data_IF_709766671708
#
_entry.id   IF_709766671708
#
_cell.length_a   1.000
_cell.length_b   1.000
_cell.length_c   1.000
_cell.angle_alpha   90.00
_cell.angle_beta   90.00
_cell.angle_gamma   90.00
#
_symmetry.space_group_name_H-M   'P 1'
#
loop_
_entity.id
_entity.type
_entity.pdbx_description
1 polymer ?
#
# COMPACT_ATOMS: atom_id res chain seq x y z
N UNK A 1 13.75 -13.82 -20.73
CA UNK A 1 13.25 -15.06 -20.12
C UNK A 1 12.84 -15.21 -18.73
N UNK A 2 12.09 -15.80 -17.91
CA UNK A 2 12.12 -15.62 -16.43
C UNK A 2 13.06 -16.41 -15.40
N UNK A 3 13.88 -15.34 -15.16
CA UNK A 3 15.27 -16.22 -14.64
C UNK A 3 15.05 -16.50 -13.10
N UNK A 4 15.33 -17.59 -12.15
CA UNK A 4 15.65 -17.83 -10.70
C UNK A 4 16.93 -17.88 -10.05
N UNK A 5 16.92 -16.96 -9.39
CA UNK A 5 18.36 -17.03 -8.54
C UNK A 5 17.51 -17.62 -6.84
N UNK A 6 18.19 -18.35 -6.59
CA UNK A 6 18.26 -19.08 -4.98
C UNK A 6 18.84 -17.96 -3.94
N UNK A 7 17.98 -17.47 -2.92
CA UNK A 7 18.66 -16.78 -2.11
C UNK A 7 19.43 -17.89 -1.16
N UNK A 8 20.49 -17.43 -0.77
CA UNK A 8 21.40 -18.39 0.54
C UNK A 8 21.05 -18.19 1.72
N UNK A 9 19.82 -18.64 2.01
CA UNK A 9 19.39 -18.88 3.18
C UNK A 9 19.59 -19.88 3.99
N UNK A 10 20.15 -20.12 5.32
CA UNK A 10 20.30 -21.04 6.20
C UNK A 10 19.32 -21.35 6.89
N UNK A 11 18.56 -22.63 6.63
CA UNK A 11 17.14 -22.74 7.29
C UNK A 11 15.57 -22.75 6.47
N UNK A 12 15.88 -22.04 5.57
CA UNK A 12 14.72 -21.19 4.46
C UNK A 12 14.17 -20.56 4.99
N UNK A 13 12.50 -20.59 4.63
CA UNK A 13 11.83 -19.02 4.92
C UNK A 13 10.45 -20.32 4.87
N UNK A 14 9.96 -19.82 6.01
CA UNK A 14 8.77 -20.37 6.98
C UNK A 14 7.68 -19.39 5.86
N UNK A 15 6.61 -20.07 4.90
CA UNK A 15 5.86 -18.45 4.23
C UNK A 15 4.42 -18.58 3.81
N UNK A 16 4.06 -19.81 5.28
CA UNK A 16 2.73 -20.45 5.64
C UNK A 16 2.40 -21.07 6.52
N UNK A 17 2.80 -19.97 7.45
CA UNK A 17 2.64 -19.77 8.97
C UNK A 17 1.26 -18.68 9.57
N UNK A 18 0.78 -18.56 8.67
CA UNK A 18 -0.57 -17.26 9.24
C UNK A 18 -0.10 -16.44 9.65
N UNK A 19 1.18 -15.86 9.63
CA UNK A 19 1.53 -14.22 10.57
C UNK A 19 1.68 -13.70 9.55
N UNK A 20 1.28 -12.26 9.82
CA UNK A 20 2.01 -10.83 8.44
C UNK A 20 3.60 -10.51 8.41
N UNK A 21 4.33 -11.17 7.73
CA UNK A 21 5.77 -10.47 7.51
C UNK A 21 6.47 -9.37 6.43
N UNK A 22 6.94 -8.79 6.82
CA UNK A 22 7.36 -8.00 5.72
C UNK A 22 8.40 -8.92 4.79
N UNK A 23 8.33 -8.38 3.72
CA UNK A 23 9.41 -8.85 2.54
C UNK A 23 10.08 -7.75 1.49
N UNK A 24 10.75 -7.41 1.80
CA UNK A 24 12.04 -6.39 0.61
C UNK A 24 12.95 -7.52 -0.17
N UNK A 25 12.95 -6.72 -1.24
CA UNK A 25 13.73 -6.83 -2.57
C UNK A 25 14.08 -5.54 -3.02
N UNK A 26 15.78 -5.40 -3.18
CA UNK A 26 16.28 -4.30 -4.01
C UNK A 26 17.29 -4.94 -4.80
N UNK A 27 17.23 -4.59 -6.28
CA UNK A 27 18.16 -4.52 -7.17
C UNK A 27 18.59 -3.84 -7.73
N UNK A 28 19.69 -4.06 -8.02
CA UNK A 28 21.06 -2.98 -8.48
C UNK A 28 21.84 -3.94 -9.64
N UNK A 29 21.44 -2.67 -10.63
CA UNK A 29 22.45 -3.41 -12.43
C UNK A 29 24.28 -3.33 -11.72
N UNK A 30 24.80 -4.31 -12.18
CA UNK A 30 25.63 -4.68 -11.94
C UNK A 30 26.53 -4.96 -13.14
N UNK A 31 27.92 -4.74 -13.50
CA UNK A 31 28.68 -4.84 -14.59
C UNK A 31 28.69 -6.13 -14.95
N UNK A 32 28.32 -7.43 -14.51
CA UNK A 32 27.51 -8.69 -14.81
C UNK A 32 26.50 -9.23 -14.02
N UNK A 33 25.41 -8.80 -14.58
CA UNK A 33 24.21 -9.31 -14.18
C UNK A 33 23.41 -8.01 -13.14
N UNK A 34 22.80 -8.84 -12.04
CA UNK A 34 21.95 -7.80 -11.19
C UNK A 34 22.07 -8.37 -9.95
N UNK A 35 22.51 -7.39 -9.10
CA UNK A 35 22.93 -7.53 -7.32
C UNK A 35 21.29 -7.84 -6.85
N UNK A 36 21.04 -8.54 -5.86
CA UNK A 36 19.66 -8.65 -5.34
C UNK A 36 20.11 -8.26 -3.64
N UNK A 37 19.66 -7.96 -2.78
CA UNK A 37 19.24 -7.93 -1.58
C UNK A 37 17.77 -8.35 -1.40
N UNK A 38 17.94 -8.97 -0.10
CA UNK A 38 16.85 -9.81 0.62
C UNK A 38 16.55 -9.32 2.13
N UNK A 39 15.26 -9.25 2.27
CA UNK A 39 15.22 -8.83 4.08
C UNK A 39 14.06 -9.14 4.10
N UNK A 40 14.08 -9.21 5.54
CA UNK A 40 12.67 -10.21 6.43
C UNK A 40 12.46 -8.82 7.51
N UNK A 41 11.22 -8.47 7.46
CA UNK A 41 10.90 -7.91 9.01
C UNK A 41 12.05 -6.99 8.94
N UNK A 42 12.39 -6.06 7.76
CA UNK A 42 13.32 -4.69 7.75
C UNK A 42 14.74 -5.43 7.76
N UNK A 43 15.11 -6.73 8.40
CA UNK A 43 16.76 -6.90 8.90
C UNK A 43 17.12 -8.14 6.87
N UNK A 44 18.83 -8.00 6.94
CA UNK A 44 19.26 -8.45 5.94
C UNK A 44 19.12 -9.97 5.70
N UNK A 45 18.45 -10.80 5.26
CA UNK A 45 18.72 -12.41 5.39
C UNK A 45 19.45 -12.84 4.24
N UNK A 46 19.84 -11.39 3.06
CA UNK A 46 20.77 -12.05 1.91
C UNK A 46 21.35 -10.95 1.25
N UNK A 47 22.37 -10.88 1.18
CA UNK A 47 22.99 -9.40 0.79
C UNK A 47 23.86 -9.81 -0.64
N UNK A 48 23.85 -8.91 -1.62
CA UNK A 48 24.83 -9.26 -2.71
C UNK A 48 24.76 -10.17 -2.98
N UNK A 49 23.71 -10.77 -3.35
CA UNK A 49 23.34 -11.81 -4.40
C UNK A 49 23.58 -11.86 -5.63
N UNK A 50 24.55 -11.81 -6.48
CA UNK A 50 24.95 -11.72 -7.81
C UNK A 50 24.16 -12.73 -8.88
N UNK A 51 23.47 -12.23 -9.58
CA UNK A 51 22.57 -12.74 -10.73
C UNK A 51 23.29 -12.95 -11.90
N UNK A 52 23.38 -14.00 -12.57
CA UNK A 52 24.22 -14.26 -14.21
C UNK A 52 23.70 -13.18 -15.36
N UNK A 53 22.17 -12.49 -15.37
CA UNK A 53 21.50 -12.17 -15.62
C UNK A 53 21.23 -10.85 -15.80
N UNK A 54 21.59 -9.50 -16.15
CA UNK A 54 21.29 -8.46 -16.21
C UNK A 54 19.67 -8.04 -16.39
N UNK A 55 18.89 -6.60 -15.54
CA UNK A 55 17.93 -6.15 -16.26
C UNK A 55 17.96 -5.45 -17.08
N UNK A 56 17.28 -5.48 -18.38
CA UNK A 56 17.84 -4.80 -19.49
C UNK A 56 17.02 -3.16 -19.00
N UNK A 57 16.90 -2.22 -20.12
CA UNK A 57 16.41 -0.73 -20.12
C UNK A 57 14.57 -1.46 -20.34
N UNK A 58 13.60 -0.55 -19.71
CA UNK A 58 12.47 -0.78 -19.53
C UNK A 58 11.93 0.50 -20.15
N UNK A 59 11.33 -0.17 -21.45
CA UNK A 59 10.79 1.35 -22.48
C UNK A 59 8.92 1.30 -22.12
N UNK A 60 8.26 2.48 -22.33
CA UNK A 60 7.06 2.43 -22.08
C UNK A 60 6.36 2.08 -21.14
N UNK A 61 5.07 1.67 -20.32
CA UNK A 61 4.69 1.69 -19.54
C UNK A 61 4.50 0.74 -19.25
N UNK A 62 5.18 0.83 -18.09
CA UNK A 62 4.64 -0.25 -17.49
C UNK A 62 3.71 -0.56 -16.59
N UNK A 63 3.05 -2.26 -16.61
CA UNK A 63 1.78 -2.54 -16.33
C UNK A 63 1.70 -4.18 -15.49
N UNK A 64 1.85 -4.27 -14.34
CA UNK A 64 2.02 -5.05 -13.26
C UNK A 64 1.00 -5.69 -12.41
N UNK A 65 0.86 -6.73 -11.88
CA UNK A 65 -0.22 -7.41 -11.64
C UNK A 65 0.40 -7.73 -9.76
N UNK A 66 -0.21 -7.92 -8.83
CA UNK A 66 -0.22 -8.19 -7.38
C UNK A 66 -0.67 -9.23 -7.38
N UNK A 67 -0.13 -9.94 -6.76
CA UNK A 67 -0.71 -11.85 -6.41
C UNK A 67 -1.27 -12.24 -7.94
N UNK A 68 -0.88 -12.12 -9.10
CA UNK A 68 -1.16 -12.80 -10.31
C UNK A 68 -0.05 -12.59 -11.09
N UNK A 69 -0.03 -13.71 -12.40
CA UNK A 69 1.12 -14.21 -13.21
C UNK A 69 0.45 -12.64 -14.27
N UNK A 70 1.31 -12.27 -15.05
CA UNK A 70 1.01 -11.02 -16.34
C UNK A 70 1.40 -11.79 -17.33
N UNK A 71 2.69 -12.65 -17.38
CA UNK A 71 2.72 -13.09 -18.73
C UNK A 71 3.19 -14.76 -18.32
N UNK A 72 2.83 -15.24 -19.20
CA UNK A 72 3.69 -16.48 -19.16
C UNK A 72 5.05 -16.82 -18.89
N UNK A 73 5.62 -17.04 -17.92
CA UNK A 73 6.92 -17.85 -17.13
C UNK A 73 7.48 -18.58 -18.25
N UNK A 74 8.77 -18.14 -18.36
CA UNK A 74 9.71 -19.03 -19.64
C UNK A 74 9.75 -20.46 -18.87
N UNK A 75 10.11 -21.21 -19.61
CA UNK A 75 10.22 -22.92 -19.46
C UNK A 75 9.21 -23.63 -18.93
N UNK A 76 7.75 -22.74 -18.93
CA UNK A 76 6.67 -23.80 -19.40
C UNK A 76 6.14 -24.21 -20.56
N UNK A 77 5.77 -25.64 -20.53
CA UNK A 77 4.93 -25.91 -21.74
C UNK A 77 3.18 -25.70 -21.61
N UNK A 78 2.95 -25.00 -20.68
CA UNK A 78 1.47 -25.03 -20.75
C UNK A 78 1.85 -23.34 -20.93
N UNK A 79 0.70 -23.28 -21.80
CA UNK A 79 -0.11 -21.80 -21.90
C UNK A 79 -0.40 -21.20 -20.37
N UNK A 80 0.38 -20.62 -20.33
CA UNK A 80 -0.36 -19.83 -18.77
C UNK A 80 -1.16 -18.76 -19.52
N UNK A 81 -2.10 -17.91 -18.56
CA UNK A 81 -2.96 -16.71 -19.59
C UNK A 81 -2.38 -15.77 -18.13
N UNK A 82 -2.14 -14.52 -18.90
CA UNK A 82 -2.39 -13.01 -17.45
C UNK A 82 -3.88 -13.74 -16.40
N UNK A 83 -3.79 -13.88 -15.45
CA UNK A 83 -3.86 -13.55 -14.69
C UNK A 83 -4.27 -14.90 -13.45
N UNK A 84 -3.89 -15.94 -14.02
CA UNK A 84 -3.98 -17.08 -13.54
C UNK A 84 -2.19 -17.17 -12.36
N UNK A 85 -1.86 -18.09 -12.07
CA UNK A 85 -1.11 -18.48 -10.82
C UNK A 85 -1.87 -17.50 -9.88
N UNK A 86 -2.87 -17.21 -9.02
CA UNK A 86 -3.43 -16.47 -8.17
C UNK A 86 -2.64 -16.69 -6.60
N UNK A 87 -2.14 -15.47 -6.14
CA UNK A 87 -1.98 -15.75 -4.49
C UNK A 87 -3.07 -16.09 -3.67
N UNK A 88 -2.31 -16.79 -3.06
CA UNK A 88 -3.39 -17.11 -1.89
C UNK A 88 -2.66 -16.36 -0.34
N UNK A 89 -3.26 -15.48 -0.05
CA UNK A 89 -2.32 -15.27 1.04
C UNK A 89 -3.44 -13.42 1.21
N UNK A 90 -2.93 -12.58 1.98
CA UNK A 90 -3.01 -11.54 2.35
C UNK A 90 -2.32 -10.64 2.14
N UNK A 91 -2.59 -9.27 1.42
CA UNK A 91 -1.48 -8.49 1.54
C UNK A 91 -1.79 -6.76 2.15
N UNK A 92 -1.03 -6.39 2.52
CA UNK A 92 -1.00 -5.05 2.93
C UNK A 92 0.64 -4.16 2.60
N UNK A 93 0.12 -2.74 2.85
CA UNK A 93 1.37 -1.75 2.26
C UNK A 93 2.69 -2.12 1.53
N UNK A 94 2.14 -1.91 -0.19
CA UNK A 94 3.04 -2.65 -0.66
C UNK A 94 3.74 -1.66 -1.04
N UNK A 95 4.65 -1.10 -1.72
CA UNK A 95 5.61 -0.70 -1.97
C UNK A 95 6.81 -0.78 -2.83
N UNK A 96 6.98 0.09 -4.46
CA UNK A 96 7.70 -0.02 -5.22
C UNK A 96 8.66 1.35 -5.16
N UNK A 97 10.21 1.04 -5.21
CA UNK A 97 10.81 2.43 -5.49
C UNK A 97 11.42 2.22 -7.04
N UNK A 98 11.56 3.31 -7.59
CA UNK A 98 12.73 3.34 -8.52
C UNK A 98 13.98 3.56 -8.61
N UNK A 99 14.52 3.39 -6.84
CA UNK A 99 16.38 2.97 -6.64
C UNK A 99 16.05 1.95 -5.83
N UNK A 100 17.28 1.97 -5.92
CA UNK A 100 17.88 0.67 -5.03
C UNK A 100 17.83 1.23 -3.63
N UNK A 101 16.66 0.21 -2.42
CA UNK A 101 16.51 0.66 -1.13
C UNK A 101 18.19 0.05 -0.50
N UNK A 102 18.43 0.79 0.24
CA UNK A 102 19.30 -0.22 1.44
C UNK A 102 19.08 -0.54 3.01
N UNK A 103 19.84 -1.22 3.41
CA UNK A 103 19.55 -2.17 4.39
C UNK A 103 18.58 -0.70 5.49
N UNK A 104 19.34 0.56 5.75
CA UNK A 104 18.85 1.56 6.52
C UNK A 104 17.89 1.69 5.89
N UNK A 105 17.76 2.28 4.99
CA UNK A 105 16.52 2.64 4.53
C UNK A 105 15.46 1.67 4.93
N UNK A 106 15.36 0.64 4.47
CA UNK A 106 14.55 -0.75 4.87
C UNK A 106 14.13 -0.83 6.50
N UNK A 107 15.24 -0.96 7.35
CA UNK A 107 15.32 -1.14 8.54
C UNK A 107 14.60 -0.19 9.14
N UNK A 108 14.56 1.08 8.83
CA UNK A 108 14.21 2.20 9.53
C UNK A 108 12.63 2.77 8.99
N UNK A 109 11.82 1.73 8.17
CA UNK A 109 10.53 2.56 7.38
C UNK A 109 10.22 0.98 6.97
N UNK A 110 10.32 -0.25 7.05
CA UNK A 110 9.76 -1.08 6.97
C UNK A 110 8.27 -1.52 7.12
N UNK A 111 7.78 -0.86 8.74
CA UNK A 111 6.99 -0.74 9.81
C UNK A 111 6.19 0.32 9.73
N UNK A 112 6.29 1.65 8.68
CA UNK A 112 5.61 2.91 9.03
C UNK A 112 5.41 3.55 7.79
N UNK A 113 4.74 4.21 7.47
CA UNK A 113 4.30 4.67 6.16
C UNK A 113 5.63 5.89 5.97
N UNK A 114 5.39 6.16 4.35
CA UNK A 114 6.19 6.75 3.69
C UNK A 114 5.76 7.69 2.92
N UNK A 115 6.59 9.26 2.71
CA UNK A 115 5.68 9.98 2.17
C UNK A 115 6.23 10.24 0.82
N UNK A 116 4.98 10.11 0.27
CA UNK A 116 4.85 10.29 -1.17
C UNK A 116 5.14 11.55 -2.33
N UNK A 117 4.81 12.51 -1.03
CA UNK A 117 4.49 13.83 -1.88
C UNK A 117 5.29 14.33 -2.55
N UNK A 118 4.10 14.64 -3.99
CA UNK A 118 5.04 15.51 -5.21
C UNK A 118 4.57 16.50 -5.02
N UNK A 119 3.79 16.84 -4.55
CA UNK A 119 3.24 18.77 -4.32
C UNK A 119 3.96 19.94 -4.04
N UNK A 120 5.61 19.49 -3.88
CA UNK A 120 6.20 20.32 -3.39
C UNK A 120 7.49 20.50 -4.37
N UNK A 121 7.15 21.75 -5.20
CA UNK A 121 8.22 22.31 -6.60
C UNK A 121 9.61 21.52 -5.70
N UNK A 122 10.74 20.59 -6.92
CA UNK A 122 11.44 19.80 -6.92
C UNK A 122 11.69 18.63 -5.87
N UNK A 123 10.65 18.37 -4.93
CA UNK A 123 10.50 17.04 -4.86
C UNK A 123 10.05 15.74 -5.88
N UNK A 124 11.07 15.10 -5.89
CA UNK A 124 11.05 14.26 -6.51
C UNK A 124 11.03 12.94 -6.16
N UNK A 125 10.09 12.40 -5.61
CA UNK A 125 10.10 11.32 -4.74
C UNK A 125 10.23 9.88 -5.97
N UNK A 126 10.85 9.22 -5.66
CA UNK A 126 11.72 8.09 -6.22
C UNK A 126 10.47 6.67 -5.61
N UNK A 127 9.85 6.68 -4.50
CA UNK A 127 8.44 6.19 -4.95
C UNK A 127 7.63 6.05 -6.00
N UNK A 128 7.65 4.69 -6.48
CA UNK A 128 6.69 4.56 -7.93
C UNK A 128 5.34 4.32 -7.47
N UNK A 129 5.19 3.47 -6.69
CA UNK A 129 3.35 3.00 -6.10
C UNK A 129 3.73 2.67 -4.66
N UNK A 130 2.36 3.14 -3.88
CA UNK A 130 2.16 2.61 -2.37
C UNK A 130 1.11 2.83 -2.23
N UNK A 131 0.56 1.07 -2.54
CA UNK A 131 -0.70 0.87 -2.31
C UNK A 131 -0.99 0.37 -0.87
N UNK A 132 -2.22 0.83 0.13
CA UNK A 132 -2.51 0.16 1.11
C UNK A 132 -3.58 -0.37 1.03
N UNK A 133 -4.71 -1.06 1.63
CA UNK A 133 -5.22 -2.12 1.06
C UNK A 133 -6.07 -1.77 2.18
N UNK A 134 -6.29 -1.67 3.42
CA UNK A 134 -6.80 -1.65 4.56
C UNK A 134 -7.27 0.03 4.93
N UNK A 135 -7.55 1.28 4.30
CA UNK A 135 -8.40 2.15 3.64
C UNK A 135 -10.27 1.92 4.11
N UNK A 136 -10.59 2.70 4.69
CA UNK A 136 -12.19 2.57 5.07
C UNK A 136 -13.25 2.21 3.54
N UNK A 137 -13.76 1.07 4.10
CA UNK A 137 -14.60 0.16 2.90
C UNK A 137 -16.31 1.70 2.68
N UNK A 138 -16.46 1.30 2.08
CA UNK A 138 -17.99 2.62 1.20
C UNK A 138 -18.87 1.44 1.07
N UNK A 139 -19.12 0.00 1.24
CA UNK A 139 -19.91 -0.90 0.79
C UNK A 139 -20.50 -0.83 -0.59
N UNK A 140 -19.50 -0.43 -1.72
CA UNK A 140 -19.68 -0.08 -3.36
C UNK A 140 -18.65 -0.66 -3.89
N UNK A 141 -18.72 -2.10 -4.03
CA UNK A 141 -18.23 -2.84 -4.77
C UNK A 141 -17.20 -2.21 -5.92
N UNK A 142 -17.93 -1.14 -6.61
CA UNK A 142 -17.39 -0.25 -8.08
C UNK A 142 -16.24 0.55 -7.60
N UNK A 143 -16.44 1.27 -5.90
CA UNK A 143 -15.58 2.12 -5.40
C UNK A 143 -14.48 1.20 -4.60
N UNK A 144 -14.79 0.32 -3.87
CA UNK A 144 -13.90 -0.47 -3.00
C UNK A 144 -13.01 -1.32 -3.54
N UNK A 145 -13.46 -1.76 -5.04
CA UNK A 145 -12.52 -2.68 -5.73
C UNK A 145 -11.02 -1.73 -6.13
N UNK A 146 -11.41 -0.27 -6.07
CA UNK A 146 -10.30 0.62 -6.66
C UNK A 146 -9.30 0.79 -5.33
N UNK A 147 -7.80 0.85 -5.49
CA UNK A 147 -6.85 0.91 -4.74
C UNK A 147 -6.38 2.08 -4.86
N UNK A 148 -6.01 2.74 -3.84
CA UNK A 148 -5.29 4.43 -4.08
C UNK A 148 -3.65 4.16 -4.16
N UNK A 149 -3.53 4.97 -4.86
CA UNK A 149 -2.01 5.10 -4.88
C UNK A 149 -1.67 6.46 -3.65
N UNK A 150 -1.10 6.07 -2.61
CA UNK A 150 -0.49 7.33 -1.46
C UNK A 150 1.19 7.38 -1.93
N UNK A 151 1.50 7.27 -3.24
CA UNK A 151 2.97 7.89 -3.53
C UNK A 151 2.66 9.13 -4.11
N UNK A 152 1.75 10.03 -3.90
CA UNK A 152 1.20 11.21 -4.01
C UNK A 152 1.20 11.04 -5.82
N UNK A 153 1.56 10.55 -6.47
CA UNK A 153 1.04 9.91 -8.28
C UNK A 153 -0.31 9.28 -8.02
N UNK A 154 -0.50 9.64 -9.59
CA UNK A 154 -2.27 9.07 -9.79
C UNK A 154 -2.13 7.72 -10.26
N UNK A 155 -1.77 6.90 -9.91
CA UNK A 155 -1.62 5.45 -10.12
C UNK A 155 -2.22 4.74 -9.80
N UNK A 156 -3.59 4.42 -9.44
CA UNK A 156 -4.57 3.62 -8.67
C UNK A 156 -4.24 2.39 -9.16
N UNK A 157 -4.72 1.62 -8.36
CA UNK A 157 -4.91 0.06 -8.25
C UNK A 157 -6.29 -0.11 -8.69
N UNK A 158 -6.56 -1.77 -9.43
CA UNK A 158 -8.14 -1.83 -9.22
C UNK A 158 -7.85 -3.43 -9.05
N UNK A 159 -8.46 -4.10 -7.99
CA UNK A 159 -8.28 -5.54 -7.64
C UNK A 159 -9.59 -5.87 -8.60
N UNK A 160 -9.05 -7.37 -9.38
CA UNK A 160 -9.76 -8.32 -10.02
C UNK A 160 -10.81 -9.47 -8.90
N UNK A 161 -12.19 -9.14 -9.90
CA UNK A 161 -12.39 -9.98 -8.83
C UNK A 161 -13.05 -9.84 -7.13
N UNK A 162 -13.01 -8.51 -7.11
CA UNK A 162 -13.56 -7.84 -6.16
C UNK A 162 -15.07 -8.61 -5.71
N UNK A 163 -14.60 -8.82 -4.48
CA UNK A 163 -16.55 -9.31 -3.70
C UNK A 163 -16.37 -8.97 -2.27
N UNK A 164 -17.31 -8.46 -1.77
CA UNK A 164 -17.51 -8.33 0.03
C UNK A 164 -16.77 -9.00 0.55
N UNK A 165 -15.85 -8.55 1.69
CA UNK A 165 -15.01 -9.38 1.87
C UNK A 165 -13.46 -9.37 1.53
N UNK A 166 -13.09 -8.79 0.55
CA UNK A 166 -12.08 -8.87 -0.12
C UNK A 166 -10.49 -8.13 0.62
N UNK A 167 -11.53 -7.09 1.31
CA UNK A 167 -10.54 -6.05 2.09
C UNK A 167 -11.04 -6.07 3.32
N UNK A 168 -9.81 -6.13 4.27
CA UNK A 168 -10.03 -5.57 5.69
C UNK A 168 -9.49 -3.94 5.89
N UNK A 169 -9.97 -3.60 6.83
CA UNK A 169 -9.60 -2.13 7.57
C UNK A 169 -8.67 -2.53 9.12
N UNK A 170 -8.11 -3.73 9.17
CA UNK A 170 -7.43 -4.20 10.02
C UNK A 170 -5.75 -3.49 9.68
N UNK A 171 -4.61 -3.55 10.61
CA UNK A 171 -3.72 -3.21 10.31
C UNK A 171 -2.66 -4.37 10.25
N UNK A 172 -1.78 -4.61 9.02
CA UNK A 172 -1.10 -5.64 9.20
C UNK A 172 0.61 -5.44 9.86
N UNK A 173 0.69 -4.27 10.34
CA UNK A 173 1.75 -3.47 10.74
C UNK A 173 1.47 -4.28 12.71
N UNK A 174 0.21 -3.40 12.89
CA UNK A 174 -0.10 -3.60 14.26
C UNK A 174 -0.08 -5.35 14.63
N UNK A 175 -1.00 -6.26 13.11
CA UNK A 175 -0.73 -7.68 13.26
C UNK A 175 0.15 -8.31 13.30
N UNK A 176 1.25 -7.83 12.43
CA UNK A 176 2.63 -8.60 12.28
C UNK A 176 3.42 -8.31 13.88
N UNK A 177 2.53 -7.60 14.97
CA UNK A 177 3.24 -7.00 16.15
C UNK A 177 4.88 -6.37 16.11
N UNK A 178 4.91 -5.54 14.55
CA UNK A 178 5.96 -4.87 14.04
C UNK A 178 5.86 -3.28 14.43
N UNK A 179 4.55 -2.73 15.00
CA UNK A 179 4.35 -1.78 15.61
C UNK A 179 3.21 -1.74 17.03
N UNK A 180 2.93 -1.17 18.06
CA UNK A 180 2.43 -1.09 18.69
C UNK A 180 0.86 -0.44 18.29
N UNK A 181 0.94 0.74 17.45
CA UNK A 181 0.37 1.58 16.90
C UNK A 181 0.59 2.22 15.45
N UNK A 182 0.12 1.92 14.88
CA UNK A 182 -0.44 2.78 13.71
C UNK A 182 -1.32 3.47 13.29
N UNK A 183 -0.97 5.06 12.95
CA UNK A 183 -1.82 6.26 12.71
C UNK A 183 -2.29 5.84 11.16
N UNK A 184 -3.56 5.92 10.98
CA UNK A 184 -4.40 5.34 9.59
C UNK A 184 -4.46 6.97 8.75
N UNK A 185 -4.36 6.54 7.57
CA UNK A 185 -4.48 7.82 6.46
C UNK A 185 -5.83 8.23 6.52
N UNK A 186 -6.22 9.34 6.09
CA UNK A 186 -7.43 10.14 6.19
C UNK A 186 -8.10 9.09 4.89
N UNK A 187 -9.56 8.77 5.32
CA UNK A 187 -10.78 8.51 4.50
C UNK A 187 -11.05 9.88 3.00
N UNK A 188 -10.59 9.48 2.03
CA UNK A 188 -10.67 10.09 0.69
C UNK A 188 -11.90 10.11 0.19
N UNK A 189 -12.53 8.85 0.45
CA UNK A 189 -13.84 8.55 0.40
C UNK A 189 -15.12 8.92 0.67
N UNK A 190 -15.72 10.77 0.43
CA UNK A 190 -16.37 11.26 1.02
C UNK A 190 -17.73 10.64 1.10
N UNK A 191 -18.38 9.39 0.72
CA UNK A 191 -19.30 8.64 0.50
C UNK A 191 -19.27 7.78 1.65
N UNK A 192 -18.06 7.52 2.60
CA UNK A 192 -17.54 6.36 2.94
C UNK A 192 -18.52 6.52 4.65
N UNK A 193 -19.17 5.76 5.08
CA UNK A 193 -20.25 5.71 6.30
C UNK A 193 -19.80 6.40 7.37
N UNK A 194 -18.56 5.68 8.10
CA UNK A 194 -17.86 6.32 9.11
C UNK A 194 -17.88 7.93 9.03
N UNK A 195 -17.49 8.55 7.40
CA UNK A 195 -17.09 10.15 7.42
C UNK A 195 -18.94 10.94 7.68
N UNK A 196 -19.64 10.15 6.69
CA UNK A 196 -21.02 10.51 6.22
C UNK A 196 -21.19 10.47 8.09
N UNK A 197 -20.95 9.86 8.58
CA UNK A 197 -21.88 9.70 9.97
C UNK A 197 -21.06 10.42 11.04
N UNK A 198 -20.32 10.66 10.97
CA UNK A 198 -19.13 11.67 11.80
C UNK A 198 -19.44 13.29 11.64
N UNK A 199 -19.68 13.50 9.97
CA UNK A 199 -20.53 14.70 9.75
C UNK A 199 -21.72 15.08 10.14
N UNK A 200 -22.38 14.06 10.06
CA UNK A 200 -23.48 14.18 10.55
C UNK A 200 -24.10 14.41 11.77
N UNK A 201 -23.37 14.22 13.13
CA UNK A 201 -23.55 13.99 14.35
C UNK A 201 -22.38 15.15 14.60
N UNK A 202 -21.62 15.90 13.71
CA UNK A 202 -20.99 16.87 14.58
C UNK A 202 -21.90 18.14 14.14
N UNK A 203 -22.38 17.99 13.06
CA UNK A 203 -23.74 18.65 12.48
C UNK A 203 -24.70 18.94 13.32
N UNK A 204 -25.28 17.86 13.84
CA UNK A 204 -26.33 17.88 14.75
C UNK A 204 -25.65 18.36 16.37
N UNK A 205 -24.56 17.93 16.37
CA UNK A 205 -24.39 18.84 17.97
C UNK A 205 -23.74 19.74 17.55
N UNK A 206 -23.45 20.80 16.75
CA UNK A 206 -23.48 22.03 16.42
C UNK A 206 -24.83 22.67 16.23
N UNK A 207 -25.99 22.26 15.86
CA UNK A 207 -27.13 22.73 16.04
C UNK A 207 -27.88 22.78 17.59
N UNK A 208 -27.63 21.55 17.77
CA UNK A 208 -27.96 21.79 19.64
C UNK A 208 -26.98 22.58 20.67
N UNK A 209 -26.11 22.75 19.98
CA UNK A 209 -25.22 23.95 20.92
C UNK A 209 -25.92 24.97 20.45
N UNK A 210 -26.19 25.44 19.07
CA UNK A 210 -26.42 26.83 18.35
C UNK A 210 -27.81 27.22 19.33
N UNK A 211 -28.38 26.50 19.13
CA UNK A 211 -29.99 26.94 20.14
C UNK A 211 -30.01 26.97 22.01
N UNK A 212 -28.88 25.78 22.38
CA UNK A 212 -28.56 25.91 23.77
C UNK A 212 -27.86 27.01 24.38
N UNK A 213 -26.92 27.61 23.08
CA UNK A 213 -26.18 28.75 23.65
C UNK A 213 -26.98 29.88 23.90
N UNK A 214 -26.80 30.28 25.34
CA UNK A 214 -28.08 31.79 25.91
C UNK A 214 -26.74 32.61 25.78
N UNK A 215 -25.48 32.69 25.55
CA UNK A 215 -24.92 33.65 25.01
C UNK A 215 -24.60 33.53 23.20
N UNK A 216 -25.31 32.95 22.53
CA UNK A 216 -25.88 33.23 20.89
C UNK A 216 -25.82 34.56 20.79
N UNK A 217 -25.87 35.46 19.81
CA UNK A 217 -26.16 36.48 19.29
C UNK A 217 -27.47 37.03 19.08
N UNK A 218 -27.55 36.06 18.73
CA UNK A 218 -29.32 35.87 18.47
C UNK A 218 -30.42 36.37 19.79
N UNK A 219 -30.02 35.80 20.61
CA UNK A 219 -30.84 36.49 22.11
C UNK A 219 -30.26 37.64 22.89
N UNK A 220 -29.06 38.41 21.68
CA UNK A 220 -29.29 39.67 22.59
C UNK A 220 -29.53 40.78 21.27
N UNK A 221 -30.28 40.24 20.36
CA UNK A 221 -30.98 41.13 19.21
C UNK A 221 -32.28 41.87 20.16
N UNK A 222 -32.26 42.98 19.48
CA UNK A 222 -33.79 43.45 20.52
C UNK A 222 -35.12 43.00 20.19
N UNK A 223 -36.00 42.90 20.37
CA UNK A 223 -37.32 41.84 20.34
C UNK A 223 -38.32 42.64 19.04
N UNK A 224 -38.17 43.81 18.61
CA UNK A 224 -38.35 43.78 17.02
C UNK A 224 -37.92 43.67 16.04
N UNK A 225 -36.42 42.85 16.06
CA UNK A 225 -35.55 42.59 14.92
C UNK A 225 -36.21 41.17 14.99
N UNK A 226 -36.45 40.34 15.67
CA UNK A 226 -36.33 38.94 16.29
C UNK A 226 -37.79 38.50 15.18
#
# INVERSE_FOLDING_TARGET
GLFRQGIPLTGGLSLADNEFTHYAFSFLSSSTGTQIDFYKNGEPEGRQILTGQGIGLVTGTLIGHIGALRTNPSGTSTAIVSGMGKLSASLDEFRYWKEFRKSDDIGRNWFTTVDGGSNEKGKKSKLGVYFKFNEGIVENNQIDKVVLDYSGRINNGTIKGYTLGTRSTGSAIMQSSASVIEFGDPIVRTSNPILTDSRNTLLSGGIVHDYNNTSNLFFTMPGWVI
#
